data_IF_641934875401
#
_entry.id   IF_641934875401
#
_cell.length_a   1.000
_cell.length_b   1.000
_cell.length_c   1.000
_cell.angle_alpha   90.00
_cell.angle_beta   90.00
_cell.angle_gamma   90.00
#
_symmetry.space_group_name_H-M   'P 1'
#
loop_
_entity.id
_entity.type
_entity.pdbx_description
1 polymer ?
#
# COMPACT_ATOMS: atom_id res chain seq x y z
N UNK A 1 -14.41 23.75 5.94
CA UNK A 1 -13.83 23.46 4.39
C UNK A 1 -12.67 23.76 3.71
N UNK A 2 -11.23 23.32 3.95
CA UNK A 2 -10.66 23.65 3.78
C UNK A 2 -10.35 23.79 2.70
N UNK A 3 -9.57 25.04 1.71
CA UNK A 3 -9.37 25.59 0.51
C UNK A 3 -8.56 24.76 -0.44
N UNK A 4 -8.84 24.05 -1.28
CA UNK A 4 -8.10 23.40 -2.38
C UNK A 4 -7.08 24.32 -2.78
N UNK A 5 -6.32 24.07 -3.52
CA UNK A 5 -5.05 24.08 -4.48
C UNK A 5 -5.03 25.45 -5.37
N UNK A 6 -6.50 25.21 -6.32
CA UNK A 6 -7.46 26.00 -6.81
C UNK A 6 -8.03 27.16 -6.18
N UNK A 7 -8.41 27.05 -5.10
CA UNK A 7 -9.17 28.26 -4.23
C UNK A 7 -7.77 29.17 -3.50
N UNK A 8 -6.69 28.33 -3.55
CA UNK A 8 -5.69 29.03 -3.63
C UNK A 8 -4.66 29.29 -4.80
N UNK A 9 -4.77 28.95 -5.73
CA UNK A 9 -4.31 29.52 -6.91
C UNK A 9 -4.98 30.71 -7.52
N UNK A 10 -6.95 30.99 -7.29
CA UNK A 10 -7.39 31.77 -7.34
C UNK A 10 -6.91 33.44 -6.70
N UNK A 11 -7.45 33.40 -5.64
CA UNK A 11 -6.45 34.62 -5.11
C UNK A 11 -5.28 34.76 -5.35
N UNK A 12 -5.27 36.65 -5.58
CA UNK A 12 -3.53 36.93 -5.92
C UNK A 12 -3.06 36.84 -4.79
N UNK A 13 -1.34 36.19 -4.90
CA UNK A 13 -0.50 36.21 -4.40
C UNK A 13 0.80 37.02 -4.75
N UNK A 14 1.51 37.45 -3.34
CA UNK A 14 2.88 38.16 -3.62
C UNK A 14 3.56 36.79 -4.54
N UNK A 15 4.34 37.31 -5.65
CA UNK A 15 5.11 36.97 -6.27
C UNK A 15 6.56 36.52 -6.03
N UNK A 16 7.14 36.88 -4.78
CA UNK A 16 8.12 37.28 -4.27
C UNK A 16 9.41 37.72 -4.76
N UNK A 17 9.35 38.81 -5.41
CA UNK A 17 10.54 39.34 -6.41
C UNK A 17 11.39 40.10 -5.43
N UNK A 18 11.11 39.56 -3.91
CA UNK A 18 12.88 39.89 -3.41
C UNK A 18 13.20 38.72 -2.60
N UNK A 19 12.56 37.43 -2.64
CA UNK A 19 13.06 36.38 -2.87
C UNK A 19 13.90 36.20 -3.96
N UNK A 20 15.65 35.67 -3.43
CA UNK A 20 16.45 35.19 -4.39
C UNK A 20 15.98 33.75 -4.65
N UNK A 21 15.12 32.79 -3.98
CA UNK A 21 14.56 32.04 -4.54
C UNK A 21 13.35 31.84 -5.67
N UNK A 22 13.07 32.87 -5.43
CA UNK A 22 11.85 33.30 -6.75
C UNK A 22 12.15 34.45 -7.62
N UNK A 23 13.18 35.22 -7.41
CA UNK A 23 14.02 36.47 -8.54
C UNK A 23 14.94 35.63 -9.03
N UNK A 24 15.72 34.94 -8.61
CA UNK A 24 17.31 34.61 -9.41
C UNK A 24 16.92 32.94 -10.01
N UNK A 25 16.39 32.26 -9.26
CA UNK A 25 16.08 30.84 -9.63
C UNK A 25 15.11 30.54 -10.33
N UNK A 26 15.31 29.46 -11.75
CA UNK A 26 14.50 29.08 -12.58
C UNK A 26 13.52 28.03 -11.71
N UNK A 27 12.60 27.86 -12.34
CA UNK A 27 11.36 26.41 -12.14
C UNK A 27 12.07 25.20 -11.67
N UNK A 28 12.87 25.26 -12.95
CA UNK A 28 13.40 24.05 -12.71
C UNK A 28 14.48 23.62 -11.67
N UNK A 29 15.09 24.40 -11.28
CA UNK A 29 16.06 24.78 -9.66
C UNK A 29 15.37 24.80 -8.35
N UNK A 30 13.85 25.43 -8.84
CA UNK A 30 13.22 25.31 -7.59
C UNK A 30 13.04 24.13 -6.99
N UNK A 31 11.93 23.08 -8.24
CA UNK A 31 11.57 21.85 -8.04
C UNK A 31 12.50 21.48 -7.47
N UNK A 32 13.59 20.99 -7.77
CA UNK A 32 14.87 20.35 -7.23
C UNK A 32 15.04 20.73 -5.50
N UNK A 33 14.85 22.01 -5.59
CA UNK A 33 15.29 22.69 -4.07
C UNK A 33 13.78 21.72 -3.11
N UNK A 34 12.86 21.68 -3.61
CA UNK A 34 11.39 21.78 -2.95
C UNK A 34 11.71 20.05 -2.90
N UNK A 35 11.64 19.26 -4.04
CA UNK A 35 12.13 17.95 -4.49
C UNK A 35 13.35 17.39 -2.77
N UNK A 36 14.04 18.01 -2.74
CA UNK A 36 15.08 17.77 -1.54
C UNK A 36 15.00 18.19 -0.26
N UNK A 37 13.96 19.18 -0.36
CA UNK A 37 13.74 19.65 1.01
C UNK A 37 12.42 18.92 1.99
N UNK A 38 11.93 18.68 1.10
CA UNK A 38 10.47 18.06 1.35
C UNK A 38 10.30 16.17 1.55
N UNK A 39 11.39 15.54 1.23
CA UNK A 39 12.06 14.55 1.25
C UNK A 39 11.89 14.11 2.76
N UNK A 40 11.21 12.71 2.13
CA UNK A 40 10.49 11.23 3.69
C UNK A 40 12.29 11.14 4.11
N UNK A 41 12.23 11.17 5.72
CA UNK A 41 12.72 10.81 6.21
C UNK A 41 12.23 9.63 7.35
N UNK A 42 12.69 8.68 8.08
CA UNK A 42 12.44 8.35 9.42
C UNK A 42 12.47 8.77 10.46
N UNK A 43 11.24 9.18 11.33
CA UNK A 43 11.44 9.92 12.43
C UNK A 43 11.94 8.87 13.85
N UNK A 44 13.88 9.13 13.58
CA UNK A 44 13.90 8.13 14.64
C UNK A 44 13.85 8.29 16.34
N UNK A 45 13.14 9.82 16.27
CA UNK A 45 12.91 10.23 17.36
C UNK A 45 11.32 9.14 18.02
N UNK A 46 10.82 8.66 17.24
CA UNK A 46 9.33 8.12 17.26
C UNK A 46 9.68 6.40 16.75
N UNK A 47 10.98 5.96 16.30
CA UNK A 47 11.50 4.62 16.16
C UNK A 47 9.81 3.88 16.88
N UNK A 48 9.93 2.74 15.46
CA UNK A 48 8.86 1.79 16.12
C UNK A 48 9.64 0.71 17.19
N UNK A 49 9.07 -0.26 17.83
CA UNK A 49 10.07 -1.26 18.60
C UNK A 49 10.44 -2.18 17.67
N UNK A 50 11.70 -2.63 17.81
CA UNK A 50 12.44 -3.37 17.04
C UNK A 50 11.61 -4.83 16.69
N UNK A 51 10.80 -5.29 17.80
CA UNK A 51 9.74 -6.38 17.92
C UNK A 51 8.31 -6.05 17.41
N UNK A 52 8.56 -5.46 16.80
CA UNK A 52 6.86 -5.01 16.80
C UNK A 52 6.81 -5.49 14.98
N UNK A 53 5.60 -6.04 14.95
CA UNK A 53 5.77 -6.89 13.37
C UNK A 53 5.38 -5.29 12.34
N UNK A 54 5.43 -4.39 12.58
CA UNK A 54 5.65 -3.42 11.69
C UNK A 54 7.29 -3.00 10.88
N UNK A 55 7.72 -3.29 12.49
CA UNK A 55 9.60 -3.42 12.41
C UNK A 55 10.29 -3.57 11.18
N UNK A 56 11.10 -3.04 10.06
CA UNK A 56 11.98 -3.39 9.35
C UNK A 56 12.76 -2.52 8.77
N UNK A 57 13.60 -2.17 7.88
CA UNK A 57 14.82 -1.34 7.36
C UNK A 57 13.74 -0.86 6.05
N UNK A 58 14.03 0.35 6.33
CA UNK A 58 13.28 1.70 5.47
C UNK A 58 11.63 1.81 5.68
N UNK A 59 11.41 1.40 6.65
CA UNK A 59 9.95 1.36 7.54
C UNK A 59 10.25 0.90 9.11
N UNK A 60 11.70 1.60 9.65
CA UNK A 60 11.99 1.87 11.34
C UNK A 60 10.82 2.46 11.84
N UNK A 61 10.74 3.61 11.62
CA UNK A 61 9.82 4.30 12.25
C UNK A 61 8.70 5.02 11.12
N UNK A 62 7.67 5.74 12.09
CA UNK A 62 7.07 6.73 11.30
C UNK A 62 7.41 7.81 9.95
N UNK A 63 7.38 7.95 8.73
CA UNK A 63 7.71 9.01 8.17
C UNK A 63 7.37 10.33 8.10
N UNK A 64 8.39 11.24 8.20
CA UNK A 64 7.92 12.81 8.15
C UNK A 64 8.68 12.97 7.18
N UNK A 65 8.83 14.63 6.78
CA UNK A 65 8.82 15.54 5.63
C UNK A 65 8.62 16.78 6.65
N UNK A 66 9.96 18.02 6.03
CA UNK A 66 9.70 19.21 6.59
C UNK A 66 8.95 20.06 5.51
N UNK A 67 7.78 20.27 6.58
CA UNK A 67 6.73 21.54 5.72
C UNK A 67 7.01 22.91 6.29
N UNK A 68 8.39 23.53 6.51
CA UNK A 68 8.18 24.61 7.06
C UNK A 68 8.59 25.58 5.69
N UNK A 69 9.26 24.81 4.68
CA UNK A 69 9.36 25.62 3.69
C UNK A 69 7.94 25.82 2.86
N UNK A 70 7.13 24.71 2.99
CA UNK A 70 5.84 25.35 2.45
C UNK A 70 5.35 26.29 3.09
N UNK A 71 5.56 26.65 3.93
CA UNK A 71 4.58 27.41 5.73
C UNK A 71 4.65 28.37 5.29
N UNK A 72 5.85 29.19 4.28
CA UNK A 72 6.77 30.41 4.08
C UNK A 72 5.85 31.43 3.30
N UNK A 73 5.41 30.94 2.27
CA UNK A 73 4.78 32.08 1.56
C UNK A 73 3.62 31.44 0.89
N UNK A 74 2.59 31.68 -0.29
CA UNK A 74 1.65 30.90 -0.64
C UNK A 74 2.59 30.84 -1.99
N UNK A 75 3.10 30.75 -2.71
CA UNK A 75 4.27 30.90 -4.21
C UNK A 75 4.94 29.50 -3.98
N UNK A 76 5.50 29.12 -2.80
CA UNK A 76 6.23 27.98 -1.83
C UNK A 76 5.27 27.32 -1.97
N UNK A 77 4.12 27.36 -0.92
CA UNK A 77 3.43 25.94 -1.05
C UNK A 77 2.55 25.74 -2.24
N UNK A 78 2.21 26.61 -3.59
CA UNK A 78 2.04 26.29 -4.36
C UNK A 78 2.69 25.40 -5.59
N UNK A 79 3.51 25.65 -5.49
CA UNK A 79 4.80 24.90 -6.17
C UNK A 79 5.75 23.91 -5.62
N UNK A 80 5.48 24.07 -4.66
CA UNK A 80 6.11 23.32 -3.74
C UNK A 80 5.67 22.20 -3.57
N UNK A 81 3.74 21.71 -2.90
CA UNK A 81 3.19 20.74 -2.17
C UNK A 81 3.27 19.79 -3.85
N UNK A 82 2.99 20.36 -5.06
CA UNK A 82 2.84 19.31 -6.51
C UNK A 82 4.55 18.68 -6.13
N UNK A 83 5.42 19.08 -6.09
CA UNK A 83 6.70 18.00 -6.18
C UNK A 83 6.50 17.26 -4.54
N UNK A 84 6.40 17.86 -3.68
CA UNK A 84 6.33 17.18 -2.47
C UNK A 84 5.36 15.59 -2.81
N UNK A 85 3.87 15.73 -3.26
CA UNK A 85 3.10 15.00 -3.18
C UNK A 85 3.08 13.87 -4.20
N UNK A 86 4.13 14.09 -5.16
CA UNK A 86 4.69 13.43 -6.36
C UNK A 86 5.60 12.25 -5.90
N UNK A 87 6.69 12.63 -4.83
CA UNK A 87 7.89 11.95 -4.59
C UNK A 87 7.59 11.39 -2.84
N UNK A 88 5.99 11.83 -2.44
CA UNK A 88 5.77 10.88 -1.05
C UNK A 88 5.03 9.45 -1.61
N UNK A 89 5.88 8.97 -1.10
CA UNK A 89 5.46 7.46 -0.41
C UNK A 89 4.52 7.33 0.64
N UNK A 90 3.10 7.21 0.40
CA UNK A 90 2.08 6.93 1.66
C UNK A 90 2.30 5.74 2.07
N UNK A 91 2.35 4.60 3.26
CA UNK A 91 2.44 3.59 3.44
C UNK A 91 0.89 3.34 3.68
N UNK A 92 0.20 2.27 3.95
CA UNK A 92 -1.05 1.64 4.73
C UNK A 92 -0.49 -0.03 5.37
N UNK A 93 -0.81 -0.14 6.53
CA UNK A 93 -1.07 -1.61 6.89
C UNK A 93 -2.59 -2.26 7.07
N UNK A 94 -2.63 -3.30 6.28
CA UNK A 94 -3.90 -3.79 6.57
C UNK A 94 -3.67 -5.17 7.42
N UNK A 95 -3.58 -5.05 8.43
CA UNK A 95 -3.56 -5.76 10.01
C UNK A 95 -1.87 -5.18 10.22
N UNK A 96 -1.89 -5.71 11.95
CA UNK A 96 -0.47 -5.98 12.23
C UNK A 96 0.48 -4.44 11.87
N UNK A 97 -0.07 -3.37 12.28
CA UNK A 97 0.42 -2.43 11.80
C UNK A 97 0.09 -0.78 13.01
N UNK A 98 1.03 0.07 12.71
CA UNK A 98 1.44 1.03 13.93
C UNK A 98 -0.53 2.08 13.85
N UNK A 99 -0.56 1.99 14.97
CA UNK A 99 -2.12 3.00 15.56
C UNK A 99 -2.41 3.85 14.76
N UNK A 100 -3.84 4.12 14.41
CA UNK A 100 -4.11 4.61 13.39
C UNK A 100 -3.93 5.19 12.13
N UNK A 101 -2.96 3.75 11.59
CA UNK A 101 -2.97 3.51 9.97
C UNK A 101 -2.85 2.23 9.70
N UNK A 102 -3.54 1.73 10.03
CA UNK A 102 -4.24 0.25 10.33
C UNK A 102 -5.60 0.37 9.82
N UNK A 103 -6.00 -0.50 8.79
CA UNK A 103 -7.08 -0.98 7.79
C UNK A 103 -7.78 -0.09 7.16
N UNK A 104 -9.05 -1.39 6.41
CA UNK A 104 -9.86 -0.45 5.10
C UNK A 104 -10.18 1.02 5.57
N UNK A 105 -10.73 1.37 6.52
CA UNK A 105 -11.20 2.55 6.96
C UNK A 105 -10.32 3.91 7.29
N UNK A 106 -9.00 3.25 7.67
CA UNK A 106 -7.65 4.43 7.68
C UNK A 106 -7.70 4.56 6.54
N UNK A 107 -7.40 3.90 5.67
CA UNK A 107 -7.04 4.14 4.05
C UNK A 107 -8.20 5.05 3.56
N UNK A 108 -9.36 4.34 3.65
CA UNK A 108 -10.39 5.59 2.85
C UNK A 108 -10.42 6.50 3.38
N UNK A 109 -10.54 6.78 4.71
CA UNK A 109 -10.33 8.14 5.71
C UNK A 109 -9.61 8.98 4.96
N UNK A 110 -8.49 8.38 5.07
CA UNK A 110 -7.29 9.23 4.08
C UNK A 110 -7.26 9.85 2.67
N UNK A 111 -7.85 8.64 1.45
CA UNK A 111 -8.17 9.15 0.34
C UNK A 111 -9.56 10.01 0.00
N UNK A 112 -10.36 9.94 1.13
CA UNK A 112 -11.44 10.86 1.48
C UNK A 112 -10.89 12.43 1.22
N UNK A 113 -10.06 12.52 2.17
CA UNK A 113 -9.58 13.52 2.99
C UNK A 113 -8.96 14.76 1.70
N UNK A 114 -8.34 13.76 0.56
CA UNK A 114 -7.61 14.35 -0.35
C UNK A 114 -8.42 15.02 -1.01
N UNK A 115 -7.99 16.30 -1.52
CA UNK A 115 -8.52 17.58 -2.65
C UNK A 115 -8.57 16.44 -3.96
N UNK A 116 -9.28 16.65 -5.00
CA UNK A 116 -8.80 15.99 -6.30
C UNK A 116 -7.50 16.18 -7.20
N UNK A 117 -7.29 17.62 -6.76
CA UNK A 117 -5.40 17.30 -6.92
C UNK A 117 -4.57 16.79 -6.32
N UNK A 118 -4.75 16.92 -5.26
CA UNK A 118 -4.02 15.70 -4.12
C UNK A 118 -3.78 14.83 -4.41
N UNK A 119 -5.44 14.21 -4.98
CA UNK A 119 -5.49 12.64 -5.14
C UNK A 119 -4.27 12.19 -6.54
N UNK A 120 -4.56 13.04 -7.50
CA UNK A 120 -3.82 13.08 -8.62
C UNK A 120 -2.16 13.00 -8.50
N UNK A 121 -2.25 13.91 -7.69
CA UNK A 121 -0.32 14.35 -7.11
C UNK A 121 0.31 12.94 -6.53
N UNK A 122 -0.80 12.48 -5.86
CA UNK A 122 -0.24 11.41 -5.05
C UNK A 122 0.10 10.24 -5.57
N UNK A 123 1.36 9.67 -6.35
CA UNK A 123 1.70 8.87 -6.96
C UNK A 123 1.97 7.76 -6.62
N UNK A 124 3.03 7.71 -5.92
CA UNK A 124 3.45 6.34 -4.56
C UNK A 124 2.57 6.05 -3.37
N UNK A 125 2.07 4.85 -3.87
CA UNK A 125 1.38 4.45 -2.75
C UNK A 125 1.99 2.71 -2.09
N UNK A 126 1.87 2.45 -0.84
CA UNK A 126 2.20 0.92 -0.22
C UNK A 126 1.50 0.44 0.20
N UNK A 127 1.03 -0.95 0.59
CA UNK A 127 0.30 -1.84 1.17
C UNK A 127 0.93 -2.54 1.90
N UNK A 128 1.28 -2.67 3.28
CA UNK A 128 1.42 -3.73 4.21
C UNK A 128 0.10 -4.52 4.05
N UNK A 129 0.46 -6.08 3.46
CA UNK A 129 -1.00 -6.86 3.50
C UNK A 129 -0.70 -8.03 4.38
N UNK A 130 -1.77 -8.37 5.03
CA UNK A 130 -1.89 -9.56 5.57
C UNK A 130 -2.54 -10.64 4.50
N UNK A 131 -1.97 -12.07 4.30
CA UNK A 131 -2.68 -12.86 3.40
C UNK A 131 -4.24 -13.02 3.03
N UNK A 132 -5.08 -12.98 4.61
CA UNK A 132 -6.48 -12.77 4.48
C UNK A 132 -7.31 -12.12 3.81
N UNK A 133 -6.14 -10.39 3.66
CA UNK A 133 -6.50 -9.13 3.19
C UNK A 133 -6.87 -9.32 1.83
N UNK A 134 -5.28 -10.17 1.49
CA UNK A 134 -5.34 -9.77 -0.07
C UNK A 134 -5.55 -10.58 -0.82
N UNK A 135 -4.99 -11.78 -0.19
CA UNK A 135 -4.92 -13.37 -1.67
C UNK A 135 -6.63 -13.48 -2.22
N UNK A 136 -7.53 -13.47 -1.25
CA UNK A 136 -8.71 -13.66 -2.39
C UNK A 136 -9.12 -12.48 -3.26
N UNK A 137 -8.38 -11.26 -3.04
CA UNK A 137 -8.53 -10.40 -3.98
C UNK A 137 -9.82 -9.24 -3.67
N UNK A 138 -10.93 -9.74 -2.82
CA UNK A 138 -12.10 -9.01 -2.77
C UNK A 138 -11.64 -7.34 -2.12
N UNK A 139 -11.40 -7.63 -1.18
CA UNK A 139 -10.54 -6.03 -0.53
C UNK A 139 -9.52 -4.98 -0.89
N UNK A 140 -8.94 -5.42 -2.09
CA UNK A 140 -7.74 -4.97 -3.39
C UNK A 140 -8.58 -4.65 -4.17
N UNK A 141 -9.23 -5.14 -4.80
CA UNK A 141 -10.21 -4.87 -6.00
C UNK A 141 -11.39 -3.52 -5.13
N UNK A 142 -11.85 -4.08 -4.48
CA UNK A 142 -12.95 -2.70 -3.97
C UNK A 142 -11.96 -1.30 -3.39
N UNK A 143 -10.74 -1.31 -2.78
CA UNK A 143 -10.02 -0.32 -2.97
C UNK A 143 -9.60 0.46 -4.73
N UNK A 144 -9.01 -0.18 -5.27
CA UNK A 144 -8.89 -0.10 -6.71
C UNK A 144 -10.11 0.60 -7.00
N UNK A 145 -11.56 0.20 -6.82
CA UNK A 145 -12.78 0.13 -7.84
C UNK A 145 -13.31 0.92 -7.40
N UNK A 146 -13.15 1.12 -6.37
CA UNK A 146 -14.58 1.79 -5.67
C UNK A 146 -14.26 2.94 -4.77
N UNK A 147 -12.67 3.21 -4.31
CA UNK A 147 -12.15 4.82 -3.86
C UNK A 147 -11.52 5.11 -5.46
N UNK A 148 -12.60 6.36 -5.32
CA UNK A 148 -12.55 7.26 -6.57
C UNK A 148 -11.28 8.19 -6.55
N UNK A 149 -10.50 8.19 -5.23
CA UNK A 149 -9.16 9.31 -5.42
C UNK A 149 -8.04 8.12 -4.59
N UNK A 150 -8.37 6.96 -5.17
CA UNK A 150 -7.13 6.20 -5.03
C UNK A 150 -6.36 6.00 -6.74
N UNK A 151 -5.49 6.85 -6.75
CA UNK A 151 -4.78 6.90 -8.62
C UNK A 151 -3.52 6.58 -8.52
N UNK A 152 -2.84 6.19 -7.79
CA UNK A 152 -1.49 5.73 -7.50
C UNK A 152 -0.43 5.65 -9.65
N UNK A 153 0.25 6.39 -9.83
CA UNK A 153 1.14 5.30 -10.85
C UNK A 153 1.74 4.69 -10.25
N UNK A 154 2.30 4.33 -9.01
CA UNK A 154 2.98 3.17 -8.75
C UNK A 154 1.86 2.83 -7.04
N UNK A 155 2.08 1.24 -7.43
CA UNK A 155 1.09 0.53 -6.24
C UNK A 155 2.52 -0.85 -5.71
N UNK A 156 3.16 -0.46 -4.44
CA UNK A 156 3.88 -1.45 -3.82
C UNK A 156 3.06 -2.07 -2.51
N UNK A 157 3.16 -3.03 -3.37
CA UNK A 157 2.46 -4.52 -2.35
C UNK A 157 3.95 -4.91 -1.40
N UNK A 158 3.30 -5.25 0.09
CA UNK A 158 4.72 -5.86 0.78
C UNK A 158 3.70 -7.03 1.69
N UNK A 159 4.37 -8.31 1.17
CA UNK A 159 3.97 -8.98 2.18
C UNK A 159 4.79 -9.39 3.23
N UNK A 160 5.14 -9.23 4.62
CA UNK A 160 6.12 -9.71 5.46
C UNK A 160 6.66 -10.96 6.11
N UNK A 161 7.23 -11.64 6.64
CA UNK A 161 7.12 -12.65 6.90
C UNK A 161 6.03 -12.83 7.91
N UNK A 162 5.81 -12.29 8.83
CA UNK A 162 4.52 -12.70 9.77
C UNK A 162 2.85 -11.76 8.80
N UNK A 163 3.26 -12.18 7.69
CA UNK A 163 1.81 -12.04 7.13
C UNK A 163 1.63 -12.85 6.35
N UNK A 164 2.55 -13.91 6.35
CA UNK A 164 1.87 -15.15 5.77
C UNK A 164 0.69 -16.13 6.39
N UNK A 165 -0.16 -16.93 6.19
CA UNK A 165 -1.07 -18.09 6.39
C UNK A 165 -0.30 -18.39 7.52
N UNK A 166 -0.70 -18.82 8.74
CA UNK A 166 0.04 -19.78 9.69
C UNK A 166 1.44 -19.59 9.55
N UNK A 167 2.23 -18.71 9.85
CA UNK A 167 3.59 -18.62 10.11
C UNK A 167 4.13 -19.02 11.29
N UNK A 168 3.48 -18.38 12.29
CA UNK A 168 3.58 -18.77 13.37
C UNK A 168 3.55 -20.56 13.99
N UNK A 169 3.26 -20.98 13.22
CA UNK A 169 3.39 -22.96 13.31
C UNK A 169 4.44 -23.53 12.38
N UNK A 170 4.93 -22.67 11.61
CA UNK A 170 6.07 -22.54 10.51
C UNK A 170 5.53 -23.57 9.31
N UNK A 171 4.18 -23.27 8.90
CA UNK A 171 3.87 -23.81 8.10
C UNK A 171 4.19 -23.30 6.67
N UNK A 172 4.13 -24.54 5.91
CA UNK A 172 5.01 -24.57 4.11
C UNK A 172 4.07 -23.23 3.68
N UNK A 173 4.51 -22.11 2.91
CA UNK A 173 4.10 -20.92 2.13
C UNK A 173 3.51 -21.51 1.14
N UNK A 174 2.02 -20.30 0.97
CA UNK A 174 1.14 -20.86 0.02
C UNK A 174 0.48 -19.19 -0.37
N UNK A 175 -0.10 -19.03 -1.16
CA UNK A 175 -1.03 -18.21 -1.80
C UNK A 175 -2.22 -18.31 -3.14
N UNK A 176 -2.98 -18.09 -2.86
CA UNK A 176 -4.27 -18.51 -4.34
C UNK A 176 -4.01 -17.22 -4.72
N UNK A 177 -4.40 -17.33 -5.80
CA UNK A 177 -4.09 -16.48 -6.96
C UNK A 177 -5.44 -15.09 -7.41
N UNK A 178 -6.05 -15.04 -6.62
CA UNK A 178 -7.42 -14.32 -6.59
C UNK A 178 -7.34 -12.95 -6.75
N UNK A 179 -6.33 -12.60 -6.09
CA UNK A 179 -5.68 -11.04 -6.01
C UNK A 179 -5.26 -10.32 -7.06
N UNK A 180 -4.29 -11.48 -7.65
CA UNK A 180 -4.24 -10.98 -9.12
C UNK A 180 -5.08 -11.66 -10.32
N UNK A 181 -6.26 -12.13 -10.43
CA UNK A 181 -6.92 -12.67 -11.00
C UNK A 181 -8.03 -11.75 -10.81
N UNK A 182 -8.21 -10.89 -9.54
CA UNK A 182 -9.28 -9.47 -9.66
C UNK A 182 -8.90 -8.61 -9.57
N UNK A 183 -7.19 -8.41 -9.92
CA UNK A 183 -6.84 -6.92 -9.87
C UNK A 183 -7.23 -5.76 -11.08
N UNK A 184 -7.60 -4.92 -10.84
CA UNK A 184 -7.97 -4.11 -12.10
C UNK A 184 -7.35 -2.47 -11.50
N UNK A 185 -6.65 -2.51 -12.13
CA UNK A 185 -5.52 -1.00 -11.89
C UNK A 185 -6.35 0.11 -11.96
N UNK A 186 -6.42 1.38 -11.02
CA UNK A 186 -7.05 2.73 -11.84
C UNK A 186 -5.92 2.91 -12.56
N UNK A 187 -6.86 3.73 -13.27
CA UNK A 187 -6.55 4.92 -14.75
C UNK A 187 -5.07 5.33 -14.40
N UNK A 188 -4.34 5.66 -14.32
CA UNK A 188 -2.93 5.97 -15.26
C UNK A 188 -1.73 5.44 -14.25
N UNK A 189 -2.31 3.98 -13.98
CA UNK A 189 -1.62 2.95 -12.80
C UNK A 189 -0.14 2.58 -14.21
N UNK A 190 0.69 2.91 -13.82
CA UNK A 190 2.24 2.30 -14.43
C UNK A 190 3.14 1.23 -14.09
N UNK A 191 3.30 1.02 -12.12
CA UNK A 191 3.69 0.31 -12.03
C UNK A 191 2.89 -0.59 -10.89
N UNK A 192 3.02 -1.89 -10.74
CA UNK A 192 3.14 -2.71 -9.77
C UNK A 192 4.03 -3.54 -9.23
N UNK A 193 4.95 -3.05 -7.63
CA UNK A 193 5.53 -4.00 -7.18
C UNK A 193 5.26 -4.65 -6.39
N UNK A 194 5.65 -5.56 -5.79
CA UNK A 194 5.42 -7.03 -4.82
C UNK A 194 6.64 -7.32 -4.04
N UNK A 195 6.97 -7.12 -2.94
CA UNK A 195 7.71 -7.54 -1.98
C UNK A 195 7.64 -8.79 -1.53
N UNK A 196 7.68 -9.47 -1.78
CA UNK A 196 7.88 -11.12 -1.09
C UNK A 196 8.65 -11.19 0.13
N UNK A 197 8.59 -11.25 1.39
CA UNK A 197 9.35 -11.19 2.65
C UNK A 197 9.06 -12.50 3.18
N UNK A 198 9.85 -13.34 3.88
CA UNK A 198 10.10 -14.41 4.44
C UNK A 198 11.47 -14.64 5.18
N UNK A 199 11.31 -16.12 6.14
CA UNK A 199 12.95 -16.27 6.57
C UNK A 199 13.36 -17.35 5.31
N UNK A 200 14.98 -16.63 5.66
CA UNK A 200 15.98 -17.09 4.44
C UNK A 200 15.79 -19.04 4.55
N UNK A 201 15.80 -19.55 5.41
CA UNK A 201 15.12 -20.84 4.96
C UNK A 201 13.78 -21.21 4.46
N UNK A 202 13.23 -20.40 4.10
CA UNK A 202 11.61 -20.25 2.82
C UNK A 202 11.56 -19.89 1.77
N UNK A 203 13.13 -19.62 1.51
CA UNK A 203 13.58 -18.75 0.29
C UNK A 203 12.18 -19.49 -1.09
N UNK A 204 12.93 -20.60 -1.03
CA UNK A 204 12.34 -21.62 -2.15
C UNK A 204 10.75 -22.14 -2.46
N UNK A 205 10.18 -22.11 -1.01
CA UNK A 205 8.83 -21.76 -1.03
C UNK A 205 8.16 -20.50 -1.99
N UNK A 206 8.67 -19.51 -1.25
CA UNK A 206 8.23 -18.24 -1.65
C UNK A 206 8.53 -18.08 -3.08
N UNK A 207 9.66 -18.60 -3.52
CA UNK A 207 10.21 -18.30 -4.86
C UNK A 207 9.44 -19.17 -5.81
N UNK A 208 8.29 -20.13 -5.47
CA UNK A 208 7.89 -21.10 -6.39
C UNK A 208 6.27 -19.76 -6.37
N UNK A 209 5.99 -19.30 -5.22
CA UNK A 209 5.09 -18.54 -5.74
C UNK A 209 5.13 -17.52 -6.20
N UNK A 210 6.25 -16.89 -6.26
CA UNK A 210 6.66 -15.41 -7.03
C UNK A 210 7.01 -16.04 -8.71
N UNK A 211 7.18 -17.05 -8.91
CA UNK A 211 7.41 -17.35 -10.17
C UNK A 211 5.72 -18.03 -10.95
N UNK A 212 5.24 -18.72 -10.27
CA UNK A 212 3.79 -18.52 -10.83
C UNK A 212 2.81 -17.23 -10.77
N UNK A 213 3.09 -16.40 -9.68
CA UNK A 213 2.47 -14.71 -9.53
C UNK A 213 3.05 -13.74 -10.63
N UNK A 214 4.18 -14.13 -11.45
CA UNK A 214 4.82 -13.02 -12.18
C UNK A 214 4.28 -13.77 -13.65
N UNK A 215 3.91 -14.64 -13.76
CA UNK A 215 3.29 -14.69 -15.21
C UNK A 215 1.76 -14.38 -15.46
N UNK A 216 1.18 -13.45 -13.97
CA UNK A 216 -0.32 -12.75 -14.87
C UNK A 216 -0.44 -11.61 -15.51
N UNK A 217 -0.97 -11.50 -16.44
CA UNK A 217 -1.26 -10.03 -16.35
C UNK A 217 -2.43 -9.48 -16.15
N UNK A 218 -1.75 -8.17 -15.60
CA UNK A 218 -3.10 -7.44 -14.40
C UNK A 218 -4.16 -6.28 -15.36
N UNK A 219 -5.39 -6.11 -15.43
CA UNK A 219 -5.58 -5.24 -16.19
C UNK A 219 -5.56 -3.90 -15.18
N UNK A 220 -5.60 -2.75 -16.75
CA UNK A 220 -5.38 -1.21 -16.10
C UNK A 220 -6.88 -1.04 -16.81
N UNK A 221 -7.42 0.04 -16.37
CA UNK A 221 -8.95 0.45 -16.37
C UNK A 221 -8.49 2.00 -17.40
N UNK A 222 -9.54 1.75 -18.44
CA UNK A 222 -8.97 3.23 -19.35
C UNK A 222 -9.78 4.05 -18.80
N UNK A 223 -10.03 4.76 -19.94
CA UNK A 223 -11.46 6.24 -19.27
C UNK A 223 -12.63 5.44 -19.60
N UNK A 224 -13.68 6.12 -18.77
CA UNK A 224 -15.18 5.70 -18.53
C UNK A 224 -16.11 6.21 -19.98
N UNK A 225 -15.66 7.10 -20.62
CA UNK A 225 -15.83 7.45 -22.25
C UNK A 225 -15.39 6.67 -23.19
N UNK A 226 -14.33 6.01 -22.95
CA UNK A 226 -14.12 5.09 -24.24
C UNK A 226 -14.29 3.77 -23.89
N UNK A 227 -14.53 3.29 -22.79
CA UNK A 227 -14.57 1.32 -23.10
C UNK A 227 -13.63 0.78 -23.06
N UNK A 228 -12.77 1.05 -23.04
CA UNK A 228 -10.84 0.43 -23.58
C UNK A 228 -10.33 0.31 -22.34
N UNK A 229 -10.08 -0.87 -22.26
CA UNK A 229 -8.97 -0.74 -20.91
C UNK A 229 -7.64 0.23 -21.70
N UNK A 230 -7.25 0.87 -20.76
CA UNK A 230 -6.21 1.74 -20.84
C UNK A 230 -4.64 0.79 -21.87
N UNK A 231 -4.91 -0.41 -21.05
CA UNK A 231 -3.98 -1.50 -21.35
C UNK A 231 -3.11 -2.54 -20.17
N UNK A 232 -2.42 -2.94 -19.83
CA UNK A 232 -2.28 -3.98 -18.74
C UNK A 232 -0.75 -3.57 -18.17
N UNK A 233 -0.26 -4.11 -16.99
CA UNK A 233 0.61 -4.61 -16.44
C UNK A 233 1.13 -5.75 -16.35
N UNK A 234 2.90 -5.75 -16.99
CA UNK A 234 3.09 -7.39 -17.24
C UNK A 234 4.54 -7.39 -16.30
N UNK A 235 5.40 -8.95 -15.98
CA UNK A 235 6.18 -8.65 -15.41
C UNK A 235 7.00 -8.96 -16.27
N UNK A 236 6.78 -9.62 -17.42
CA UNK A 236 7.36 -9.96 -18.74
C UNK A 236 8.87 -9.21 -19.10
N UNK A 237 10.40 -9.80 -19.08
CA UNK A 237 11.11 -9.06 -19.32
C UNK A 237 12.11 -8.02 -17.85
N UNK A 238 10.69 -8.43 -17.11
CA UNK A 238 11.69 -8.00 -15.97
C UNK A 238 12.27 -8.64 -14.89
N UNK A 239 13.51 -8.15 -14.19
CA UNK A 239 14.45 -8.97 -13.54
C UNK A 239 13.66 -8.77 -11.81
N UNK A 240 13.86 -9.77 -11.52
CA UNK A 240 13.65 -9.86 -9.76
C UNK A 240 14.25 -8.93 -9.11
N UNK A 241 14.70 -8.40 -7.82
CA UNK A 241 15.50 -8.36 -6.70
C UNK A 241 15.23 -9.34 -5.51
N UNK A 242 16.21 -9.47 -5.25
CA UNK A 242 16.63 -9.79 -3.80
C UNK A 242 17.50 -9.19 -2.62
N UNK A 243 17.30 -9.39 -1.84
CA UNK A 243 18.35 -8.88 -0.39
C UNK A 243 17.80 -9.80 0.68
N UNK A 244 17.96 -9.36 1.55
CA UNK A 244 18.44 -10.13 2.58
C UNK A 244 19.03 -9.30 3.45
N UNK A 245 18.03 -9.13 5.40
CA UNK A 245 18.05 -8.57 6.16
C UNK A 245 18.22 -9.18 7.66
N UNK A 246 18.50 -9.17 8.36
CA UNK A 246 18.50 -9.53 10.04
C UNK A 246 17.60 -8.95 11.10
N UNK A 247 16.60 -9.13 11.38
CA UNK A 247 15.82 -8.45 12.34
C UNK A 247 16.03 -9.51 13.83
N UNK A 248 14.98 -9.02 14.51
CA UNK A 248 15.35 -10.21 15.85
C UNK A 248 14.18 -11.10 15.95
N UNK A 249 14.69 -12.02 16.37
CA UNK A 249 13.60 -13.12 16.39
C UNK A 249 12.46 -13.48 17.54
N UNK A 250 12.12 -12.06 17.98
CA UNK A 250 10.90 -12.29 18.42
C UNK A 250 10.03 -10.67 18.13
N UNK A 251 8.48 -11.02 18.14
CA UNK A 251 7.68 -10.30 17.53
C UNK A 251 6.83 -10.12 18.62
N UNK A 252 6.10 -8.88 18.90
CA UNK A 252 5.70 -8.40 19.97
C UNK A 252 6.06 -9.29 21.37
N UNK A 253 7.38 -9.23 21.73
CA UNK A 253 7.94 -9.73 22.70
C UNK A 253 7.73 -11.56 22.77
N UNK A 254 7.23 -11.91 22.09
CA UNK A 254 6.61 -13.53 21.46
C UNK A 254 7.67 -14.15 20.96
N UNK A 255 8.28 -16.03 21.26
CA UNK A 255 8.95 -16.49 20.50
C UNK A 255 8.78 -17.72 19.96
N UNK A 256 9.08 -18.11 19.19
CA UNK A 256 8.64 -19.07 18.22
C UNK A 256 10.16 -20.46 17.98
N UNK A 257 9.56 -21.48 18.39
CA UNK A 257 10.75 -22.52 18.14
C UNK A 257 11.59 -22.61 16.66
N UNK A 258 10.89 -22.48 15.47
CA UNK A 258 11.45 -22.36 14.16
C UNK A 258 12.06 -21.29 13.95
N UNK A 259 12.32 -20.36 14.77
CA UNK A 259 13.79 -19.26 14.40
C UNK A 259 14.77 -19.75 15.39
N UNK A 260 15.14 -20.66 15.99
CA UNK A 260 15.83 -21.25 16.55
C UNK A 260 16.42 -20.59 18.01
N UNK A 261 17.55 -20.50 18.77
CA UNK A 261 17.91 -20.25 20.19
C UNK A 261 18.73 -18.93 19.99
N UNK A 262 18.32 -18.09 18.34
CA UNK A 262 19.09 -17.07 18.46
C UNK A 262 18.66 -15.51 19.01
N UNK A 263 18.70 -14.74 18.91
CA UNK A 263 18.11 -13.31 19.41
C UNK A 263 17.58 -12.64 18.17
N UNK A 264 18.15 -13.25 16.94
CA UNK A 264 18.03 -13.07 15.25
C UNK A 264 17.65 -13.91 14.59
N UNK A 265 16.47 -13.59 13.61
CA UNK A 265 16.76 -14.20 12.64
C UNK A 265 16.98 -13.27 10.92
N UNK A 266 17.10 -14.25 9.55
CA UNK A 266 17.66 -13.88 8.21
C UNK A 266 16.37 -13.60 7.58
N UNK A 267 16.06 -12.65 7.09
CA UNK A 267 14.78 -12.66 6.58
C UNK A 267 15.64 -12.18 4.98
N UNK A 268 14.88 -13.11 4.19
CA UNK A 268 14.76 -12.68 2.53
C UNK A 268 13.51 -11.94 1.79
N UNK A 269 13.96 -11.20 0.98
CA UNK A 269 13.05 -10.22 0.40
C UNK A 269 13.32 -10.39 -1.00
N UNK A 270 12.10 -10.81 -1.99
CA UNK A 270 12.02 -10.86 -3.63
C UNK A 270 10.93 -9.45 -4.10
N UNK A 271 11.81 -8.64 -4.53
CA UNK A 271 11.15 -7.76 -5.14
C UNK A 271 10.58 -8.01 -6.45
N UNK A 272 8.96 -8.41 -7.06
CA UNK A 272 8.79 -8.49 -8.77
C UNK A 272 8.31 -7.39 -8.93
N UNK A 273 8.16 -7.19 -10.12
CA UNK A 273 7.68 -5.58 -10.89
C UNK A 273 6.75 -5.67 -12.06
N UNK A 274 5.64 -5.24 -12.16
CA UNK A 274 4.89 -5.39 -13.78
C UNK A 274 4.95 -4.18 -13.80
N UNK A 275 4.92 -3.89 -14.98
CA UNK A 275 5.42 -2.24 -15.35
C UNK A 275 4.23 -2.41 -16.64
N UNK A 276 3.56 -0.94 -16.77
CA UNK A 276 2.72 -1.19 -17.92
C UNK A 276 3.18 -1.32 -19.64
N UNK A 277 2.11 -1.97 -20.09
CA UNK A 277 2.18 -2.01 -21.47
C UNK A 277 0.87 -1.40 -22.30
N UNK A 278 1.25 -0.93 -23.19
CA UNK A 278 0.06 -0.55 -24.07
C UNK A 278 -0.61 -1.12 -25.13
N UNK A 279 -1.73 -1.05 -24.81
CA UNK A 279 -2.72 -2.04 -25.41
C UNK A 279 -3.29 -3.06 -24.77
N UNK A 280 -4.59 -3.75 -25.12
CA UNK A 280 -4.96 -4.74 -24.51
C UNK A 280 -4.09 -5.41 -24.46
N UNK A 281 -4.60 -6.39 -23.10
CA UNK A 281 -3.78 -7.94 -22.60
C UNK A 281 -4.78 -8.94 -24.00
N UNK A 282 -3.87 -10.22 -24.19
CA UNK A 282 -4.29 -11.44 -25.09
C UNK A 282 -5.84 -11.69 -24.72
N UNK A 283 -6.72 -12.31 -25.47
CA UNK A 283 -7.59 -13.04 -25.02
C UNK A 283 -7.47 -14.04 -24.27
N UNK A 284 -6.46 -15.32 -24.37
CA UNK A 284 -6.11 -15.85 -23.48
C UNK A 284 -6.01 -15.49 -22.12
N UNK A 285 -4.88 -14.35 -22.15
CA UNK A 285 -5.25 -13.85 -20.90
C UNK A 285 -6.06 -13.27 -20.13
N UNK A 286 -6.79 -12.53 -20.92
CA UNK A 286 -8.70 -12.54 -20.24
C UNK A 286 -9.17 -13.47 -19.56
N UNK A 287 -9.16 -14.79 -20.44
CA UNK A 287 -9.99 -15.94 -20.21
C UNK A 287 -9.60 -16.61 -18.97
N UNK A 288 -7.65 -16.31 -18.97
CA UNK A 288 -7.23 -17.39 -17.80
C UNK A 288 -7.52 -16.17 -16.17
N UNK A 289 -8.41 -15.06 -16.55
CA UNK A 289 -8.56 -14.38 -15.49
C UNK A 289 -10.15 -14.67 -14.58
N UNK A 290 -11.01 -14.80 -16.02
CA UNK A 290 -12.42 -15.33 -15.85
C UNK A 290 -12.43 -16.57 -15.22
N UNK A 291 -12.16 -17.27 -15.69
CA UNK A 291 -12.33 -18.55 -15.88
C UNK A 291 -11.79 -18.72 -14.03
N UNK A 292 -10.80 -18.16 -13.48
CA UNK A 292 -10.57 -17.71 -12.12
C UNK A 292 -11.43 -17.80 -11.27
N UNK A 293 -12.32 -16.52 -12.41
CA UNK A 293 -13.29 -15.95 -10.92
C UNK A 293 -14.57 -16.93 -10.81
N UNK A 294 -14.85 -18.01 -11.81
CA UNK A 294 -15.79 -18.83 -12.06
C UNK A 294 -15.60 -20.25 -10.87
N UNK A 295 -14.33 -20.41 -10.36
CA UNK A 295 -13.98 -21.28 -9.84
C UNK A 295 -14.00 -20.95 -8.34
N UNK A 296 -13.86 -19.60 -7.45
CA UNK A 296 -14.06 -19.01 -6.35
C UNK A 296 -15.52 -19.16 -5.59
N UNK A 297 -16.14 -19.07 -6.90
CA UNK A 297 -17.65 -18.77 -6.41
C UNK A 297 -18.33 -20.19 -6.29
N UNK A 298 -17.90 -21.23 -6.54
CA UNK A 298 -18.26 -22.52 -6.33
C UNK A 298 -18.01 -23.54 -4.65
N UNK A 299 -16.91 -23.16 -4.32
CA UNK A 299 -16.25 -23.15 -2.93
C UNK A 299 -16.83 -22.99 -1.89
N UNK A 300 -17.98 -22.53 -1.99
CA UNK A 300 -18.59 -22.33 -0.66
C UNK A 300 -20.24 -23.11 -0.34
N UNK A 301 -20.39 -24.14 -1.25
CA UNK A 301 -21.06 -24.68 -1.58
C UNK A 301 -21.23 -26.54 -0.90
N UNK A 302 -20.00 -26.70 -0.45
CA UNK A 302 -20.27 -28.36 -0.85
C UNK A 302 -19.42 -28.88 0.35
N UNK A 303 -19.01 -28.52 1.63
CA UNK A 303 -19.07 -29.49 2.70
C UNK A 303 -19.81 -28.73 3.80
N UNK A 304 -21.38 -28.84 4.12
CA UNK A 304 -21.85 -29.94 4.81
C UNK A 304 -22.71 -30.24 4.61
N UNK A 305 -23.32 -32.14 4.32
CA UNK A 305 -24.29 -32.72 4.46
C UNK A 305 -24.59 -33.93 5.14
N UNK A 306 -24.29 -33.68 6.35
CA UNK A 306 -24.68 -34.52 7.44
C UNK A 306 -25.57 -33.91 8.57
N UNK A 307 -27.25 -34.03 7.62
CA UNK A 307 -28.44 -34.21 8.63
C UNK A 307 -27.81 -33.81 10.38
N UNK A 308 -28.70 -32.43 10.75
CA UNK A 308 -30.13 -33.06 11.86
C UNK A 308 -30.87 -31.59 11.72
N UNK A 309 -32.56 -31.86 11.83
CA UNK A 309 -33.41 -31.06 11.41
C UNK A 309 -33.32 -30.13 13.21
N UNK A 310 -33.13 -28.69 13.18
CA UNK A 310 -33.08 -27.82 14.39
C UNK A 310 -32.53 -26.72 14.66
N UNK A 311 -34.02 -25.78 14.36
CA UNK A 311 -34.12 -24.28 14.75
C UNK A 311 -33.34 -22.88 14.21
N UNK A 312 -34.07 -22.20 13.86
CA UNK A 312 -33.87 -20.99 13.89
C UNK A 312 -32.72 -19.96 15.16
N UNK A 313 -32.26 -19.98 13.85
CA UNK A 313 -31.46 -18.08 14.29
C UNK A 313 -29.92 -18.01 13.68
N UNK A 314 -29.93 -17.28 12.14
CA UNK A 314 -28.76 -16.81 12.08
C UNK A 314 -28.03 -15.55 12.38
N UNK A 315 -27.70 -15.41 13.61
CA UNK A 315 -26.89 -14.30 14.43
C UNK A 315 -25.72 -13.94 13.26
N UNK A 316 -26.25 -12.75 12.74
CA UNK A 316 -25.37 -11.88 12.17
C UNK A 316 -23.97 -11.47 13.19
N UNK A 317 -23.11 -11.66 12.38
CA UNK A 317 -21.22 -11.56 13.15
C UNK A 317 -21.06 -10.52 11.80
N UNK A 318 -22.02 -9.04 12.29
CA UNK A 318 -21.36 -7.60 11.91
C UNK A 318 -21.11 -6.63 13.02
N UNK A 319 -19.98 -6.39 13.09
CA UNK A 319 -19.75 -5.26 14.28
C UNK A 319 -20.09 -5.47 16.07
N UNK A 320 -19.13 -5.19 16.67
CA UNK A 320 -19.13 -4.15 18.16
C UNK A 320 -17.74 -4.71 18.58
N UNK A 321 -17.45 -3.06 18.09
CA UNK A 321 -15.89 -2.36 19.02
C UNK A 321 -16.81 -2.20 20.85
N UNK A 322 -15.80 -2.87 21.41
CA UNK A 322 -16.23 -2.65 22.91
C UNK A 322 -14.51 -3.11 23.72
N UNK A 323 -13.79 -1.77 23.90
CA UNK A 323 -13.26 -1.85 24.64
C UNK A 323 -12.40 0.10 24.63
N UNK A 324 -13.17 1.00 25.42
CA UNK A 324 -13.01 0.82 27.00
C UNK A 324 -12.50 1.90 27.57
N UNK A 325 -13.93 3.03 27.65
CA UNK A 325 -12.99 4.35 28.23
C UNK A 325 -12.82 4.35 29.53
N UNK A 326 -11.31 5.02 29.16
CA UNK A 326 -10.61 5.45 30.66
C UNK A 326 -10.11 6.69 30.18
N UNK A 327 -10.87 7.73 30.79
CA UNK A 327 -10.81 9.06 30.80
C UNK A 327 -9.16 9.49 31.20
N UNK A 328 -8.19 10.46 30.03
CA UNK A 328 -7.35 11.14 30.64
C UNK A 328 -7.35 11.79 29.45
N UNK A 329 -6.15 13.25 29.19
CA UNK A 329 -6.40 13.96 28.49
C UNK A 329 -6.13 14.66 27.58
N UNK A 330 -6.75 15.24 26.18
CA UNK A 330 -6.34 14.62 24.85
C UNK A 330 -5.18 15.33 24.39
N UNK A 331 -4.16 15.34 23.67
CA UNK A 331 -3.28 15.46 23.09
C UNK A 331 -3.56 16.85 22.07
N UNK A 332 -3.15 17.78 22.26
CA UNK A 332 -3.66 18.59 21.09
C UNK A 332 -3.59 18.76 19.37
N UNK A 333 -4.27 18.98 18.45
CA UNK A 333 -4.07 18.80 17.70
C UNK A 333 -2.85 19.16 16.71
N UNK A 334 -1.95 19.41 15.76
CA UNK A 334 -1.24 19.84 14.88
C UNK A 334 -0.75 18.54 13.82
N UNK A 335 -1.54 18.15 12.99
CA UNK A 335 -1.13 17.37 11.93
C UNK A 335 -1.35 18.02 10.77
N UNK A 336 -0.69 19.35 10.77
CA UNK A 336 0.10 20.01 9.62
C UNK A 336 0.64 19.03 8.35
N UNK A 337 -0.18 18.54 7.38
CA UNK A 337 0.39 18.05 6.05
C UNK A 337 1.67 19.30 5.51
#
# INVERSE_FOLDING_TARGET
>A
MTPTSLDLAAKPYDPQPKSPLFSVLPGELRNEIFAYALVQYEDDENAYPEDSYWYRPGFSGPRRSSSALLRTCRLAYLEGQKVFLKELEWAFWFDRGPEGRSGNRACDRFFDSLTPQQSRDLQLVRFFTQMYWLEDGGNLLRLLCLQPRFRPARLTVTIRYSDWWFWEQDEPLRMREGWLARFSGPLGMRELRVEYETLASKRDEMMAIVRRNKEWKLEVRGSEDEGVAEGHLSAEGTALREWRWTGTSKLDGKTWEHHGEGDTVEYVVVEDRWTFREGPMSEEDRRRRHDHEDVDDNDWDDEDNGTEEGDSSVVDWFDDGQYGDVDSPGPTSHADL
#
